data_IF_172323041926
#
_entry.id   IF_172323041926
#
_cell.length_a   1.000
_cell.length_b   1.000
_cell.length_c   1.000
_cell.angle_alpha   90.00
_cell.angle_beta   90.00
_cell.angle_gamma   90.00
#
_symmetry.space_group_name_H-M   'P 1'
#
loop_
_entity.id
_entity.type
_entity.pdbx_description
1 polymer ?
2 non-polymer ?
3 non-polymer ?
4 water ?
#
# COMPACT_ATOMS: atom_id res chain seq x y z
N UNK A 2 -19.26 9.78 29.04
CA UNK A 2 -19.23 8.74 27.97
C UNK A 2 -17.81 8.21 27.79
N UNK A 3 -17.63 6.91 27.96
CA UNK A 3 -16.32 6.28 28.01
C UNK A 3 -16.04 5.64 26.65
N UNK A 4 -14.75 5.53 26.32
CA UNK A 4 -14.33 4.98 25.04
C UNK A 4 -13.17 4.01 25.25
N UNK A 5 -13.01 3.12 24.27
CA UNK A 5 -11.96 2.12 24.28
C UNK A 5 -11.60 1.82 22.83
N UNK A 6 -10.32 1.56 22.59
CA UNK A 6 -9.86 1.02 21.33
C UNK A 6 -9.32 -0.38 21.59
N UNK A 7 -9.76 -1.35 20.77
CA UNK A 7 -9.32 -2.72 20.90
C UNK A 7 -9.11 -3.33 19.52
N UNK A 8 -8.35 -4.42 19.48
CA UNK A 8 -8.18 -5.24 18.29
C UNK A 8 -9.49 -5.94 17.97
N UNK A 9 -9.75 -6.09 16.67
CA UNK A 9 -10.86 -6.86 16.17
C UNK A 9 -10.56 -8.35 16.29
N UNK A 10 -11.60 -9.16 16.57
CA UNK A 10 -11.49 -10.60 16.54
C UNK A 10 -12.49 -11.13 15.52
N UNK A 11 -12.42 -12.43 15.14
CA UNK A 11 -13.34 -12.97 14.13
C UNK A 11 -14.83 -12.75 14.39
N UNK A 12 -15.25 -12.63 15.66
CA UNK A 12 -16.65 -12.42 15.97
C UNK A 12 -17.06 -10.98 15.70
N UNK A 13 -16.10 -10.11 15.33
CA UNK A 13 -16.42 -8.72 15.05
C UNK A 13 -16.74 -8.50 13.57
N UNK A 14 -16.67 -9.56 12.77
CA UNK A 14 -16.76 -9.43 11.32
C UNK A 14 -18.04 -8.71 10.89
N UNK A 15 -19.24 -9.04 11.43
CA UNK A 15 -20.46 -8.31 11.04
C UNK A 15 -20.35 -6.79 11.22
N UNK A 16 -19.69 -6.34 12.30
CA UNK A 16 -19.55 -4.91 12.55
C UNK A 16 -18.60 -4.29 11.52
N UNK A 17 -17.50 -4.99 11.22
CA UNK A 17 -16.50 -4.51 10.27
C UNK A 17 -17.13 -4.38 8.89
N UNK A 18 -17.88 -5.41 8.47
CA UNK A 18 -18.60 -5.40 7.21
C UNK A 18 -19.52 -4.18 7.12
N UNK A 19 -20.28 -3.93 8.19
CA UNK A 19 -21.23 -2.83 8.17
C UNK A 19 -20.50 -1.48 8.15
N UNK A 20 -19.37 -1.36 8.86
CA UNK A 20 -18.59 -0.13 8.86
C UNK A 20 -18.01 0.14 7.49
N UNK A 21 -17.47 -0.89 6.83
CA UNK A 21 -16.92 -0.68 5.50
C UNK A 21 -18.05 -0.26 4.56
N UNK A 22 -19.23 -0.90 4.71
CA UNK A 22 -20.40 -0.51 3.94
C UNK A 22 -20.71 0.98 4.12
N UNK A 23 -20.71 1.45 5.38
CA UNK A 23 -21.02 2.85 5.65
C UNK A 23 -19.95 3.77 5.04
N UNK A 24 -18.70 3.30 4.96
CA UNK A 24 -17.63 4.05 4.33
C UNK A 24 -17.97 4.22 2.85
N UNK A 25 -18.41 3.14 2.21
CA UNK A 25 -18.80 3.17 0.81
C UNK A 25 -19.99 4.10 0.57
N UNK A 26 -20.95 4.14 1.51
CA UNK A 26 -22.07 5.06 1.41
C UNK A 26 -21.55 6.49 1.52
N UNK A 27 -20.67 6.77 2.48
CA UNK A 27 -20.14 8.11 2.68
C UNK A 27 -19.44 8.58 1.40
N UNK A 28 -18.68 7.69 0.76
CA UNK A 28 -17.92 8.05 -0.42
C UNK A 28 -18.75 7.98 -1.69
N UNK A 29 -20.04 7.61 -1.58
CA UNK A 29 -20.92 7.48 -2.72
C UNK A 29 -20.42 6.42 -3.70
N UNK A 30 -19.89 5.30 -3.18
CA UNK A 30 -19.25 4.28 -3.99
C UNK A 30 -19.79 2.90 -3.62
N UNK A 31 -21.08 2.81 -3.26
CA UNK A 31 -21.69 1.54 -2.88
C UNK A 31 -21.61 0.53 -4.02
N UNK A 32 -21.72 0.98 -5.28
CA UNK A 32 -21.59 0.05 -6.40
C UNK A 32 -20.24 -0.70 -6.40
N UNK A 33 -19.20 -0.17 -5.72
CA UNK A 33 -17.91 -0.84 -5.69
C UNK A 33 -17.81 -1.77 -4.48
N UNK A 34 -18.80 -1.73 -3.56
CA UNK A 34 -18.71 -2.49 -2.33
C UNK A 34 -19.24 -3.91 -2.57
N UNK A 35 -18.30 -4.86 -2.68
CA UNK A 35 -18.59 -6.26 -2.97
C UNK A 35 -18.18 -7.15 -1.81
N UNK A 36 -17.66 -6.57 -0.72
CA UNK A 36 -17.22 -7.36 0.42
C UNK A 36 -18.39 -8.15 1.00
N UNK A 37 -18.12 -9.38 1.45
CA UNK A 37 -19.05 -10.18 2.22
C UNK A 37 -18.39 -10.48 3.57
N UNK A 38 -19.18 -10.97 4.53
CA UNK A 38 -18.65 -11.32 5.86
C UNK A 38 -17.71 -12.51 5.70
N UNK A 39 -18.12 -13.42 4.82
CA UNK A 39 -17.30 -14.58 4.45
C UNK A 39 -15.89 -14.17 4.02
N UNK A 40 -15.78 -13.26 3.05
CA UNK A 40 -14.50 -12.76 2.56
C UNK A 40 -13.66 -12.12 3.66
N UNK A 41 -14.30 -11.29 4.51
CA UNK A 41 -13.59 -10.64 5.60
C UNK A 41 -13.05 -11.69 6.57
N UNK A 42 -13.90 -12.65 6.95
CA UNK A 42 -13.52 -13.70 7.88
C UNK A 42 -12.37 -14.54 7.31
N UNK A 43 -12.30 -14.66 5.99
CA UNK A 43 -11.29 -15.41 5.28
C UNK A 43 -9.94 -14.70 5.19
N UNK A 44 -9.94 -13.37 5.26
CA UNK A 44 -8.77 -12.59 4.87
C UNK A 44 -8.22 -11.73 6.01
N UNK A 45 -9.00 -11.47 7.08
CA UNK A 45 -8.60 -10.48 8.07
C UNK A 45 -7.69 -11.05 9.17
N UNK A 46 -7.66 -12.37 9.36
CA UNK A 46 -7.09 -12.94 10.56
C UNK A 46 -6.06 -14.03 10.23
N UNK A 47 -5.41 -13.94 9.08
CA UNK A 47 -4.48 -14.98 8.65
C UNK A 47 -3.08 -14.71 9.20
N UNK A 48 -2.85 -13.51 9.75
CA UNK A 48 -1.57 -13.17 10.37
C UNK A 48 -1.80 -12.55 11.74
N UNK A 49 -0.70 -12.29 12.43
CA UNK A 49 -0.73 -11.56 13.69
C UNK A 49 -0.96 -10.07 13.42
N UNK A 50 -1.50 -9.33 14.40
CA UNK A 50 -1.60 -7.88 14.29
C UNK A 50 -0.28 -7.23 13.86
N UNK A 51 -0.39 -6.20 13.03
CA UNK A 51 0.74 -5.36 12.61
C UNK A 51 1.57 -6.06 11.52
N UNK A 52 1.38 -7.36 11.28
CA UNK A 52 2.15 -8.04 10.24
C UNK A 52 1.41 -8.05 8.91
N UNK A 53 0.13 -7.70 8.97
CA UNK A 53 -0.71 -7.64 7.79
C UNK A 53 -1.91 -6.76 8.14
N UNK A 54 -3.00 -6.90 7.39
CA UNK A 54 -4.19 -6.13 7.65
C UNK A 54 -4.53 -6.26 9.14
N UNK A 55 -4.74 -5.11 9.78
CA UNK A 55 -5.00 -5.00 11.21
C UNK A 55 -6.17 -4.03 11.38
N UNK A 56 -7.06 -4.35 12.34
CA UNK A 56 -8.25 -3.54 12.57
C UNK A 56 -8.32 -3.17 14.05
N UNK A 57 -8.49 -1.87 14.31
CA UNK A 57 -8.86 -1.37 15.63
C UNK A 57 -10.34 -0.96 15.58
N UNK A 58 -11.09 -1.34 16.62
CA UNK A 58 -12.47 -0.93 16.80
C UNK A 58 -12.53 0.07 17.94
N UNK A 59 -13.28 1.15 17.74
CA UNK A 59 -13.58 2.09 18.81
C UNK A 59 -14.98 1.80 19.35
N UNK A 60 -15.04 1.43 20.64
CA UNK A 60 -16.31 1.15 21.29
C UNK A 60 -16.64 2.26 22.27
N UNK A 61 -17.94 2.48 22.44
CA UNK A 61 -18.49 3.53 23.29
C UNK A 61 -19.44 2.88 24.30
N UNK A 62 -19.46 3.45 25.51
CA UNK A 62 -20.36 2.99 26.56
C UNK A 62 -20.70 4.17 27.46
N UNK A 63 -21.94 4.23 28.01
CA UNK A 63 -22.26 5.20 29.06
C UNK A 63 -21.72 4.84 30.44
N UNK A 64 -21.19 3.62 30.60
CA UNK A 64 -20.58 3.17 31.85
C UNK A 64 -19.11 2.83 31.59
N UNK A 65 -18.25 2.80 32.63
CA UNK A 65 -16.84 2.45 32.43
C UNK A 65 -16.72 1.06 31.80
N UNK A 66 -15.56 0.79 31.21
CA UNK A 66 -15.27 -0.53 30.66
C UNK A 66 -14.72 -1.42 31.78
N UNK A 67 -15.27 -2.64 31.99
CA UNK A 67 -14.94 -3.45 33.17
C UNK A 67 -13.44 -3.67 33.37
N UNK A 90 -26.74 11.85 22.52
CA UNK A 90 -26.38 11.15 21.27
C UNK A 90 -27.53 10.24 20.85
N UNK A 91 -28.09 10.53 19.67
CA UNK A 91 -29.09 9.69 19.04
C UNK A 91 -28.39 8.79 18.03
N UNK A 92 -28.43 7.47 18.24
CA UNK A 92 -27.83 6.49 17.35
C UNK A 92 -28.87 5.52 16.82
N UNK A 93 -29.39 5.69 15.58
CA UNK A 93 -30.44 4.83 15.05
C UNK A 93 -30.03 3.39 14.80
N UNK A 94 -28.74 3.15 14.59
CA UNK A 94 -28.24 1.83 14.20
C UNK A 94 -27.63 1.09 15.39
N UNK A 95 -27.86 1.57 16.61
CA UNK A 95 -27.25 1.05 17.81
C UNK A 95 -27.35 -0.48 17.88
N UNK A 96 -28.52 -1.02 17.54
CA UNK A 96 -28.82 -2.44 17.65
C UNK A 96 -27.92 -3.27 16.72
N UNK A 97 -27.52 -2.69 15.59
CA UNK A 97 -26.67 -3.39 14.63
C UNK A 97 -25.21 -3.43 15.11
N UNK A 98 -24.86 -2.76 16.22
CA UNK A 98 -23.46 -2.56 16.59
C UNK A 98 -23.17 -2.92 18.04
N UNK A 99 -23.94 -3.84 18.62
CA UNK A 99 -23.70 -4.33 19.97
C UNK A 99 -22.98 -5.68 19.90
N UNK A 100 -21.69 -5.77 20.27
CA UNK A 100 -21.02 -7.07 20.38
C UNK A 100 -21.75 -8.03 21.33
N UNK A 101 -22.44 -7.49 22.34
CA UNK A 101 -23.23 -8.30 23.25
C UNK A 101 -24.54 -7.58 23.59
N UNK A 102 -25.68 -8.21 23.29
CA UNK A 102 -26.98 -7.55 23.40
C UNK A 102 -27.30 -7.16 24.85
N UNK A 103 -26.60 -7.75 25.81
CA UNK A 103 -26.90 -7.53 27.21
C UNK A 103 -26.04 -6.40 27.77
N UNK A 104 -25.11 -5.86 26.95
CA UNK A 104 -24.20 -4.84 27.41
C UNK A 104 -24.36 -3.55 26.61
N UNK A 105 -24.28 -2.41 27.31
CA UNK A 105 -24.42 -1.11 26.65
C UNK A 105 -23.05 -0.67 26.13
N UNK A 106 -22.48 -1.51 25.26
CA UNK A 106 -21.23 -1.22 24.59
C UNK A 106 -21.49 -1.27 23.08
N UNK A 107 -21.11 -0.20 22.37
CA UNK A 107 -21.46 -0.06 20.97
C UNK A 107 -20.20 0.27 20.17
N UNK A 108 -20.03 -0.45 19.06
CA UNK A 108 -18.97 -0.18 18.12
C UNK A 108 -19.33 1.10 17.39
N UNK A 109 -18.49 2.13 17.59
CA UNK A 109 -18.76 3.47 17.08
C UNK A 109 -17.92 3.76 15.83
N UNK A 110 -16.78 3.07 15.65
CA UNK A 110 -15.92 3.33 14.52
C UNK A 110 -14.74 2.35 14.45
N UNK A 111 -13.91 2.49 13.40
CA UNK A 111 -12.78 1.60 13.22
C UNK A 111 -11.66 2.28 12.41
N UNK A 112 -10.48 1.66 12.46
CA UNK A 112 -9.41 1.96 11.52
C UNK A 112 -8.86 0.61 11.04
N UNK A 113 -8.64 0.51 9.74
CA UNK A 113 -8.14 -0.68 9.10
C UNK A 113 -6.87 -0.28 8.36
N UNK A 114 -5.76 -0.96 8.66
CA UNK A 114 -4.47 -0.59 8.09
C UNK A 114 -3.61 -1.83 7.92
N UNK A 115 -2.47 -1.67 7.23
CA UNK A 115 -1.54 -2.76 6.99
C UNK A 115 -0.14 -2.22 6.73
N UNK A 116 0.92 -3.06 6.83
CA UNK A 116 2.28 -2.64 6.50
C UNK A 116 2.43 -2.24 5.04
N UNK A 117 3.10 -1.12 4.78
CA UNK A 117 3.51 -0.75 3.42
C UNK A 117 5.04 -0.65 3.41
N UNK A 118 5.63 -0.09 2.35
CA UNK A 118 7.07 -0.04 2.24
C UNK A 118 7.50 1.22 1.50
N UNK A 119 7.69 2.35 2.22
CA UNK A 119 8.28 3.55 1.62
C UNK A 119 9.73 3.25 1.28
N UNK A 120 9.98 3.02 -0.02
CA UNK A 120 11.25 2.46 -0.45
C UNK A 120 12.40 3.44 -0.22
N UNK A 121 12.10 4.75 -0.18
CA UNK A 121 13.12 5.76 0.01
C UNK A 121 13.63 5.72 1.46
N UNK A 122 12.86 5.09 2.37
CA UNK A 122 13.25 4.94 3.76
C UNK A 122 13.80 3.54 4.04
N UNK A 123 13.58 2.61 3.09
CA UNK A 123 14.04 1.22 3.22
C UNK A 123 13.59 0.64 4.54
N UNK A 124 12.32 0.90 4.89
CA UNK A 124 11.72 0.37 6.11
C UNK A 124 10.20 0.32 5.94
N UNK A 125 9.54 -0.62 6.62
CA UNK A 125 8.09 -0.71 6.57
C UNK A 125 7.49 0.56 7.17
N UNK A 126 6.36 0.97 6.61
CA UNK A 126 5.49 1.95 7.25
C UNK A 126 4.10 1.34 7.43
N UNK A 127 3.09 2.20 7.57
CA UNK A 127 1.72 1.71 7.57
C UNK A 127 0.96 2.52 6.53
N UNK A 128 0.01 1.85 5.88
CA UNK A 128 -0.99 2.51 5.08
C UNK A 128 -2.36 2.32 5.72
N UNK A 129 -3.11 3.41 5.91
CA UNK A 129 -4.45 3.36 6.44
C UNK A 129 -5.43 3.30 5.28
N UNK A 130 -6.13 2.17 5.18
CA UNK A 130 -7.13 1.93 4.14
C UNK A 130 -8.44 2.64 4.48
N UNK A 131 -8.93 2.46 5.72
CA UNK A 131 -10.12 3.14 6.20
C UNK A 131 -9.93 3.67 7.62
N UNK A 132 -10.44 4.86 7.85
CA UNK A 132 -10.67 5.35 9.18
C UNK A 132 -12.05 6.01 9.17
N UNK A 133 -12.91 5.64 10.11
CA UNK A 133 -14.32 5.96 10.01
C UNK A 133 -14.96 5.95 11.40
N UNK A 134 -15.66 7.04 11.73
CA UNK A 134 -16.57 7.11 12.85
C UNK A 134 -18.00 7.19 12.32
N UNK A 135 -18.89 6.37 12.88
CA UNK A 135 -20.30 6.43 12.54
C UNK A 135 -20.81 7.84 12.86
N UNK A 136 -21.73 8.32 12.03
CA UNK A 136 -22.16 9.71 12.01
C UNK A 136 -22.52 10.21 13.42
N UNK A 137 -23.27 9.47 14.26
CA UNK A 137 -23.65 10.00 15.58
C UNK A 137 -22.51 10.25 16.55
N UNK A 138 -21.32 9.69 16.28
CA UNK A 138 -20.18 9.81 17.18
C UNK A 138 -19.09 10.69 16.57
N UNK A 139 -19.41 11.44 15.51
CA UNK A 139 -18.44 12.36 14.93
C UNK A 139 -18.27 13.59 15.82
N UNK A 140 -17.16 14.30 15.61
CA UNK A 140 -16.93 15.62 16.17
C UNK A 140 -16.82 15.55 17.69
N UNK A 141 -16.33 14.43 18.23
CA UNK A 141 -16.21 14.25 19.68
C UNK A 141 -14.81 13.85 20.10
N UNK A 142 -13.87 13.77 19.14
CA UNK A 142 -12.49 13.46 19.45
C UNK A 142 -12.13 11.99 19.22
N UNK A 143 -13.10 11.17 18.80
CA UNK A 143 -12.89 9.73 18.67
C UNK A 143 -12.08 9.41 17.41
N UNK A 144 -12.29 10.16 16.34
CA UNK A 144 -11.45 10.00 15.15
C UNK A 144 -9.99 10.30 15.49
N UNK A 145 -9.75 11.35 16.27
CA UNK A 145 -8.42 11.69 16.75
C UNK A 145 -7.82 10.49 17.49
N UNK A 146 -8.62 9.87 18.38
CA UNK A 146 -8.18 8.73 19.18
C UNK A 146 -7.73 7.57 18.28
N UNK A 147 -8.49 7.29 17.23
CA UNK A 147 -8.15 6.21 16.32
C UNK A 147 -6.80 6.49 15.66
N UNK A 148 -6.62 7.70 15.14
CA UNK A 148 -5.42 8.02 14.39
C UNK A 148 -4.23 8.04 15.36
N UNK A 149 -4.43 8.61 16.54
CA UNK A 149 -3.44 8.61 17.60
C UNK A 149 -2.97 7.19 17.89
N UNK A 150 -3.90 6.23 17.97
CA UNK A 150 -3.56 4.85 18.28
C UNK A 150 -2.69 4.26 17.17
N UNK A 151 -2.99 4.57 15.91
CA UNK A 151 -2.16 4.06 14.83
C UNK A 151 -0.78 4.69 14.93
N UNK A 152 -0.73 6.00 15.21
CA UNK A 152 0.52 6.74 15.23
C UNK A 152 1.45 6.22 16.34
N UNK A 153 0.88 6.03 17.53
CA UNK A 153 1.65 5.56 18.67
C UNK A 153 2.19 4.16 18.39
N UNK A 154 1.36 3.32 17.79
CA UNK A 154 1.79 1.98 17.44
C UNK A 154 2.94 2.06 16.44
N UNK A 155 2.82 2.96 15.45
CA UNK A 155 3.88 3.18 14.46
C UNK A 155 5.21 3.51 15.13
N UNK A 156 5.20 4.45 16.08
CA UNK A 156 6.41 4.87 16.77
C UNK A 156 7.01 3.69 17.55
N UNK A 157 6.16 2.99 18.32
CA UNK A 157 6.58 1.85 19.11
C UNK A 157 7.27 0.78 18.24
N UNK A 158 6.74 0.55 17.04
CA UNK A 158 7.22 -0.54 16.20
C UNK A 158 8.28 -0.06 15.22
N UNK A 159 8.71 1.20 15.30
CA UNK A 159 9.80 1.71 14.50
C UNK A 159 9.39 2.02 13.06
N UNK A 160 8.09 2.20 12.82
CA UNK A 160 7.58 2.55 11.50
C UNK A 160 7.95 4.00 11.17
N UNK A 161 8.43 4.23 9.95
CA UNK A 161 9.03 5.52 9.61
C UNK A 161 8.04 6.49 8.96
N UNK A 162 6.86 5.99 8.54
CA UNK A 162 5.90 6.81 7.81
C UNK A 162 4.53 6.15 7.81
N UNK A 163 3.46 6.96 7.88
CA UNK A 163 2.11 6.47 7.66
C UNK A 163 1.51 7.23 6.48
N UNK A 164 0.90 6.49 5.55
CA UNK A 164 0.27 7.08 4.37
C UNK A 164 -1.17 6.56 4.22
N UNK A 165 -1.99 7.37 3.53
CA UNK A 165 -3.30 6.95 3.07
C UNK A 165 -3.73 7.88 1.93
N UNK A 166 -4.96 7.72 1.44
CA UNK A 166 -5.46 8.62 0.41
C UNK A 166 -6.80 9.18 0.88
N UNK A 167 -7.18 10.33 0.30
CA UNK A 167 -8.44 10.99 0.61
C UNK A 167 -9.02 11.52 -0.70
N UNK A 168 -10.35 11.55 -0.79
CA UNK A 168 -11.01 12.05 -1.98
C UNK A 168 -11.09 13.57 -1.87
N UNK A 169 -10.96 14.22 -3.04
CA UNK A 169 -10.67 15.64 -3.15
C UNK A 169 -11.81 16.50 -2.59
N UNK A 170 -13.07 16.04 -2.68
CA UNK A 170 -14.18 16.83 -2.18
C UNK A 170 -14.32 16.71 -0.67
N UNK A 171 -13.63 15.76 -0.06
CA UNK A 171 -13.85 15.43 1.34
C UNK A 171 -13.07 16.41 2.24
N UNK A 172 -13.51 17.67 2.24
CA UNK A 172 -12.75 18.72 2.89
C UNK A 172 -12.78 18.56 4.42
N UNK A 173 -13.80 17.85 4.94
CA UNK A 173 -13.87 17.58 6.37
C UNK A 173 -12.71 16.67 6.80
N UNK A 174 -12.48 15.58 6.07
CA UNK A 174 -11.43 14.65 6.43
C UNK A 174 -10.06 15.31 6.22
N UNK A 175 -9.93 16.08 5.13
CA UNK A 175 -8.70 16.75 4.77
C UNK A 175 -8.30 17.69 5.91
N UNK A 176 -9.25 18.46 6.42
CA UNK A 176 -9.01 19.36 7.54
C UNK A 176 -8.58 18.57 8.77
N UNK A 177 -9.31 17.49 9.08
CA UNK A 177 -8.97 16.64 10.22
C UNK A 177 -7.52 16.16 10.10
N UNK A 178 -7.18 15.62 8.93
CA UNK A 178 -5.85 15.08 8.68
C UNK A 178 -4.77 16.16 8.85
N UNK A 179 -5.02 17.34 8.28
CA UNK A 179 -4.09 18.45 8.34
C UNK A 179 -3.92 18.94 9.77
N UNK A 180 -4.99 18.94 10.58
CA UNK A 180 -4.90 19.33 11.97
C UNK A 180 -4.09 18.32 12.77
N UNK A 181 -4.12 17.05 12.34
CA UNK A 181 -3.34 16.01 12.98
C UNK A 181 -1.90 15.98 12.44
N UNK A 182 -1.56 16.94 11.57
CA UNK A 182 -0.18 17.13 11.14
C UNK A 182 0.13 16.41 9.83
N UNK A 183 -0.91 15.94 9.14
CA UNK A 183 -0.72 15.21 7.90
C UNK A 183 -0.45 16.21 6.76
N UNK A 184 0.40 15.80 5.82
CA UNK A 184 0.55 16.54 4.59
C UNK A 184 -0.40 15.93 3.56
N UNK A 185 -1.17 16.78 2.87
CA UNK A 185 -2.02 16.31 1.80
C UNK A 185 -1.51 16.90 0.49
N UNK A 186 -1.03 16.04 -0.40
CA UNK A 186 -0.36 16.47 -1.62
C UNK A 186 -1.37 16.64 -2.75
N UNK A 187 -1.00 17.46 -3.72
CA UNK A 187 -1.81 17.67 -4.91
C UNK A 187 -1.22 16.92 -6.11
N UNK A 188 0.06 16.51 -6.06
CA UNK A 188 0.75 16.09 -7.26
C UNK A 188 0.67 14.59 -7.53
N UNK A 189 0.23 13.77 -6.57
CA UNK A 189 0.19 12.33 -6.76
C UNK A 189 -1.20 11.89 -7.21
N UNK A 190 -1.21 10.95 -8.18
CA UNK A 190 -2.43 10.40 -8.73
C UNK A 190 -2.48 8.90 -8.47
N UNK A 191 -3.65 8.40 -8.05
CA UNK A 191 -3.87 6.98 -7.85
C UNK A 191 -4.01 6.30 -9.20
N UNK A 192 -3.35 5.16 -9.34
CA UNK A 192 -3.46 4.29 -10.50
C UNK A 192 -4.02 2.95 -10.04
N UNK A 193 -4.81 2.32 -10.90
CA UNK A 193 -5.53 1.10 -10.54
C UNK A 193 -5.68 0.20 -11.75
N UNK A 194 -5.38 -1.09 -11.53
CA UNK A 194 -5.80 -2.16 -12.41
C UNK A 194 -6.88 -2.92 -11.65
N UNK A 195 -8.07 -2.99 -12.26
CA UNK A 195 -9.20 -3.72 -11.71
C UNK A 195 -8.98 -5.20 -12.00
N UNK A 196 -9.83 -6.04 -11.40
CA UNK A 196 -9.91 -7.45 -11.72
C UNK A 196 -9.99 -7.68 -13.23
N UNK A 197 -10.81 -6.88 -13.93
CA UNK A 197 -11.00 -7.04 -15.37
C UNK A 197 -9.73 -6.66 -16.12
N UNK A 198 -9.11 -5.55 -15.73
CA UNK A 198 -7.86 -5.12 -16.35
C UNK A 198 -6.77 -6.18 -16.15
N UNK A 199 -6.73 -6.79 -14.97
CA UNK A 199 -5.77 -7.83 -14.65
C UNK A 199 -5.97 -9.08 -15.54
N UNK A 200 -7.23 -9.47 -15.78
CA UNK A 200 -7.51 -10.62 -16.63
C UNK A 200 -7.05 -10.34 -18.06
N UNK A 201 -7.25 -9.09 -18.50
CA UNK A 201 -6.90 -8.69 -19.85
C UNK A 201 -5.39 -8.81 -20.04
N UNK A 202 -4.62 -8.34 -19.06
CA UNK A 202 -3.16 -8.40 -19.14
C UNK A 202 -2.69 -9.84 -19.08
N UNK A 203 -3.39 -10.66 -18.27
CA UNK A 203 -3.04 -12.06 -18.06
C UNK A 203 -3.03 -12.87 -19.36
N UNK A 204 -3.72 -12.41 -20.42
CA UNK A 204 -3.71 -13.15 -21.68
C UNK A 204 -2.51 -12.76 -22.56
N UNK A 205 -1.63 -11.91 -22.02
CA UNK A 205 -0.30 -11.66 -22.55
C UNK A 205 0.70 -12.48 -21.73
N UNK B 1 20.63 -10.54 -30.76
CA UNK B 1 19.41 -10.31 -29.95
C UNK B 1 19.81 -10.00 -28.51
N UNK B 2 18.81 -9.75 -27.67
CA UNK B 2 19.03 -9.61 -26.24
C UNK B 2 17.88 -10.28 -25.50
N UNK B 3 18.24 -11.16 -24.56
CA UNK B 3 17.30 -12.01 -23.86
C UNK B 3 17.05 -11.42 -22.48
N UNK B 4 15.88 -11.73 -21.90
CA UNK B 4 15.46 -11.11 -20.66
C UNK B 4 14.87 -12.16 -19.72
N UNK B 5 14.89 -11.84 -18.43
CA UNK B 5 14.39 -12.73 -17.40
C UNK B 5 13.90 -11.88 -16.23
N UNK B 6 12.83 -12.35 -15.60
CA UNK B 6 12.35 -11.77 -14.36
C UNK B 6 12.53 -12.80 -13.27
N UNK B 7 13.09 -12.38 -12.13
CA UNK B 7 13.29 -13.28 -10.99
C UNK B 7 13.07 -12.54 -9.68
N UNK B 8 12.79 -13.32 -8.63
CA UNK B 8 12.74 -12.84 -7.27
C UNK B 8 14.14 -12.41 -6.83
N UNK B 9 14.18 -11.34 -6.02
CA UNK B 9 15.40 -10.83 -5.43
C UNK B 9 15.79 -11.70 -4.24
N UNK B 10 17.10 -11.85 -4.04
CA UNK B 10 17.64 -12.51 -2.86
C UNK B 10 18.53 -11.52 -2.12
N UNK B 11 18.97 -11.82 -0.88
CA UNK B 11 19.79 -10.87 -0.14
C UNK B 11 21.03 -10.32 -0.85
N UNK B 12 21.62 -11.10 -1.77
CA UNK B 12 22.81 -10.66 -2.47
C UNK B 12 22.46 -9.60 -3.52
N UNK B 13 21.16 -9.34 -3.75
CA UNK B 13 20.76 -8.38 -4.76
C UNK B 13 20.60 -6.97 -4.19
N UNK B 14 20.81 -6.84 -2.87
CA UNK B 14 20.54 -5.60 -2.17
C UNK B 14 21.27 -4.41 -2.81
N UNK B 15 22.58 -4.51 -3.15
CA UNK B 15 23.26 -3.39 -3.81
C UNK B 15 22.53 -2.85 -5.04
N UNK B 16 22.00 -3.77 -5.86
CA UNK B 16 21.33 -3.37 -7.10
C UNK B 16 20.01 -2.67 -6.78
N UNK B 17 19.27 -3.24 -5.81
CA UNK B 17 17.99 -2.70 -5.40
C UNK B 17 18.18 -1.27 -4.86
N UNK B 18 19.17 -1.10 -3.97
CA UNK B 18 19.51 0.20 -3.40
C UNK B 18 19.75 1.19 -4.53
N UNK B 19 20.57 0.82 -5.52
CA UNK B 19 20.95 1.74 -6.57
C UNK B 19 19.75 2.08 -7.46
N UNK B 20 18.87 1.10 -7.68
CA UNK B 20 17.67 1.33 -8.48
C UNK B 20 16.72 2.29 -7.77
N UNK B 21 16.54 2.11 -6.46
CA UNK B 21 15.68 3.01 -5.71
C UNK B 21 16.29 4.41 -5.77
N UNK B 22 17.62 4.50 -5.66
CA UNK B 22 18.31 5.77 -5.73
C UNK B 22 18.02 6.45 -7.07
N UNK B 23 18.13 5.69 -8.17
CA UNK B 23 17.85 6.25 -9.49
C UNK B 23 16.39 6.70 -9.60
N UNK B 24 15.47 6.01 -8.91
CA UNK B 24 14.07 6.39 -8.88
C UNK B 24 13.96 7.77 -8.24
N UNK B 25 14.67 7.96 -7.12
CA UNK B 25 14.64 9.23 -6.41
C UNK B 25 15.21 10.36 -7.26
N UNK B 26 16.27 10.07 -8.03
CA UNK B 26 16.84 11.04 -8.94
C UNK B 26 15.81 11.39 -10.02
N UNK B 27 15.16 10.37 -10.61
CA UNK B 27 14.18 10.60 -11.66
C UNK B 27 13.07 11.51 -11.15
N UNK B 28 12.62 11.27 -9.91
CA UNK B 28 11.50 12.00 -9.36
C UNK B 28 11.91 13.34 -8.76
N UNK B 29 13.23 13.64 -8.79
CA UNK B 29 13.76 14.86 -8.21
C UNK B 29 13.46 14.93 -6.71
N UNK B 30 13.60 13.78 -6.02
CA UNK B 30 13.31 13.67 -4.60
C UNK B 30 14.50 13.05 -3.85
N UNK B 31 15.74 13.34 -4.29
CA UNK B 31 16.91 12.75 -3.66
C UNK B 31 17.01 13.16 -2.19
N UNK B 32 16.56 14.36 -1.83
CA UNK B 32 16.57 14.78 -0.43
C UNK B 32 15.75 13.86 0.47
N UNK B 33 14.81 13.08 -0.11
CA UNK B 33 14.02 12.15 0.69
C UNK B 33 14.66 10.76 0.73
N UNK B 34 15.71 10.53 -0.07
CA UNK B 34 16.29 9.19 -0.18
C UNK B 34 17.35 8.99 0.89
N UNK B 35 16.96 8.28 1.98
CA UNK B 35 17.82 7.98 3.11
C UNK B 35 18.05 6.48 3.23
N UNK B 36 17.52 5.69 2.29
CA UNK B 36 17.68 4.25 2.31
C UNK B 36 19.16 3.87 2.28
N UNK B 37 19.54 2.83 3.04
CA UNK B 37 20.88 2.27 3.02
C UNK B 37 20.75 0.80 2.65
N UNK B 38 21.87 0.14 2.29
CA UNK B 38 21.85 -1.28 1.95
C UNK B 38 21.55 -2.08 3.20
N UNK B 39 22.09 -1.60 4.32
CA UNK B 39 21.84 -2.15 5.64
C UNK B 39 20.33 -2.28 5.92
N UNK B 40 19.62 -1.17 5.78
CA UNK B 40 18.18 -1.13 6.02
C UNK B 40 17.43 -2.08 5.10
N UNK B 41 17.77 -2.08 3.80
CA UNK B 41 17.13 -2.96 2.83
C UNK B 41 17.36 -4.41 3.22
N UNK B 42 18.61 -4.78 3.53
CA UNK B 42 18.97 -6.13 3.88
C UNK B 42 18.25 -6.58 5.15
N UNK B 43 17.95 -5.64 6.05
CA UNK B 43 17.32 -6.02 7.30
C UNK B 43 15.78 -6.02 7.19
N UNK B 44 15.18 -5.48 6.12
CA UNK B 44 13.73 -5.32 6.06
C UNK B 44 13.09 -6.04 4.87
N UNK B 45 13.86 -6.44 3.85
CA UNK B 45 13.29 -6.96 2.62
C UNK B 45 13.05 -8.46 2.67
N UNK B 46 13.65 -9.20 3.62
CA UNK B 46 13.69 -10.65 3.52
C UNK B 46 13.21 -11.31 4.81
N UNK B 47 12.32 -10.65 5.55
CA UNK B 47 11.84 -11.22 6.80
C UNK B 47 10.62 -12.12 6.57
N UNK B 48 10.06 -12.13 5.35
CA UNK B 48 8.81 -12.82 5.07
C UNK B 48 8.91 -13.61 3.78
N UNK B 49 7.84 -14.34 3.47
CA UNK B 49 7.75 -15.14 2.26
C UNK B 49 7.43 -14.24 1.07
N UNK B 50 7.85 -14.60 -0.15
CA UNK B 50 7.44 -13.86 -1.34
C UNK B 50 5.93 -13.70 -1.41
N UNK B 51 5.47 -12.53 -1.88
CA UNK B 51 4.06 -12.26 -2.12
C UNK B 51 3.29 -11.99 -0.83
N UNK B 52 3.84 -12.34 0.34
CA UNK B 52 3.13 -12.20 1.61
C UNK B 52 3.57 -10.93 2.31
N UNK B 53 4.59 -10.26 1.76
CA UNK B 53 5.03 -8.96 2.25
C UNK B 53 5.84 -8.33 1.12
N UNK B 54 6.69 -7.35 1.45
CA UNK B 54 7.45 -6.65 0.43
C UNK B 54 8.18 -7.70 -0.42
N UNK B 55 8.04 -7.56 -1.73
CA UNK B 55 8.56 -8.51 -2.70
C UNK B 55 9.21 -7.69 -3.82
N UNK B 56 10.33 -8.18 -4.36
CA UNK B 56 11.00 -7.50 -5.45
C UNK B 56 11.19 -8.48 -6.61
N UNK B 57 10.82 -8.04 -7.81
CA UNK B 57 11.24 -8.68 -9.05
C UNK B 57 12.35 -7.85 -9.69
N UNK B 58 13.40 -8.54 -10.15
CA UNK B 58 14.46 -7.93 -10.92
C UNK B 58 14.31 -8.36 -12.38
N UNK B 59 14.50 -7.40 -13.29
CA UNK B 59 14.63 -7.72 -14.71
C UNK B 59 16.10 -7.72 -15.08
N UNK B 60 16.58 -8.87 -15.55
CA UNK B 60 17.96 -9.01 -15.97
C UNK B 60 18.02 -9.18 -17.48
N UNK B 61 19.13 -8.71 -18.05
CA UNK B 61 19.36 -8.72 -19.49
C UNK B 61 20.69 -9.43 -19.74
N UNK B 62 20.71 -10.27 -20.79
CA UNK B 62 21.96 -10.96 -21.16
C UNK B 62 22.03 -11.07 -22.69
N UNK B 63 23.23 -10.88 -23.31
CA UNK B 63 23.36 -11.09 -24.75
C UNK B 63 23.16 -12.55 -25.12
N UNK B 64 23.29 -13.45 -24.16
CA UNK B 64 23.15 -14.90 -24.42
C UNK B 64 21.82 -15.41 -23.85
N UNK B 65 21.19 -16.45 -24.44
CA UNK B 65 19.99 -17.01 -23.86
C UNK B 65 20.24 -17.28 -22.40
N UNK B 66 19.23 -17.02 -21.58
CA UNK B 66 19.47 -17.15 -20.11
C UNK B 66 19.46 -18.60 -19.72
N UNK B 67 20.32 -19.02 -18.77
CA UNK B 67 20.26 -20.37 -18.26
C UNK B 67 19.06 -20.34 -17.34
N UNK B 68 17.85 -20.28 -17.93
CA UNK B 68 16.63 -20.11 -17.11
C UNK B 68 16.72 -20.99 -15.88
N UNK B 86 15.29 -5.81 -31.59
CA UNK B 86 16.03 -6.19 -30.35
C UNK B 86 17.53 -6.00 -30.61
N UNK B 87 17.99 -6.32 -31.82
CA UNK B 87 19.42 -6.17 -32.18
C UNK B 87 19.99 -4.89 -31.61
N UNK B 88 19.28 -3.76 -31.75
CA UNK B 88 19.83 -2.43 -31.36
C UNK B 88 20.79 -2.50 -30.16
N UNK B 89 22.06 -2.07 -30.33
CA UNK B 89 23.04 -2.12 -29.26
C UNK B 89 22.68 -1.14 -28.16
N UNK B 90 23.10 -1.45 -26.93
CA UNK B 90 22.70 -0.59 -25.77
C UNK B 90 23.93 0.01 -25.08
N UNK B 91 24.02 1.34 -25.03
CA UNK B 91 25.09 2.02 -24.33
C UNK B 91 24.68 2.17 -22.85
N UNK B 92 25.36 1.41 -21.97
CA UNK B 92 25.02 1.36 -20.55
C UNK B 92 26.26 1.71 -19.73
N UNK B 93 26.41 2.97 -19.25
CA UNK B 93 27.61 3.38 -18.52
C UNK B 93 27.77 2.73 -17.14
N UNK B 94 26.65 2.29 -16.55
CA UNK B 94 26.64 1.78 -15.19
C UNK B 94 26.62 0.25 -15.17
N UNK B 95 26.89 -0.39 -16.31
CA UNK B 95 26.80 -1.83 -16.44
C UNK B 95 27.56 -2.54 -15.32
N UNK B 96 28.76 -2.06 -14.98
CA UNK B 96 29.62 -2.70 -13.99
C UNK B 96 29.00 -2.67 -12.59
N UNK B 97 28.18 -1.66 -12.31
CA UNK B 97 27.50 -1.55 -11.02
C UNK B 97 26.33 -2.53 -10.91
N UNK B 98 25.97 -3.24 -11.99
CA UNK B 98 24.73 -4.01 -12.02
C UNK B 98 24.95 -5.46 -12.49
N UNK B 99 26.14 -6.01 -12.25
CA UNK B 99 26.45 -7.39 -12.58
C UNK B 99 26.34 -8.25 -11.33
N UNK B 100 25.32 -9.15 -11.23
CA UNK B 100 25.26 -10.09 -10.12
C UNK B 100 26.50 -10.99 -10.05
N UNK B 101 27.15 -11.24 -11.19
CA UNK B 101 28.40 -11.98 -11.23
C UNK B 101 29.36 -11.30 -12.21
N UNK B 102 30.53 -10.88 -11.73
CA UNK B 102 31.44 -10.05 -12.50
C UNK B 102 32.00 -10.81 -13.71
N UNK B 103 31.89 -12.14 -13.70
CA UNK B 103 32.45 -12.93 -14.80
C UNK B 103 31.34 -13.33 -15.78
N UNK B 104 30.13 -12.78 -15.60
CA UNK B 104 28.94 -13.28 -16.27
C UNK B 104 28.25 -12.14 -17.01
N UNK B 105 27.67 -12.45 -18.17
CA UNK B 105 27.18 -11.45 -19.10
C UNK B 105 25.73 -11.11 -18.78
N UNK B 106 25.41 -10.89 -17.49
CA UNK B 106 24.03 -10.69 -17.07
C UNK B 106 23.94 -9.38 -16.28
N UNK B 107 23.01 -8.50 -16.65
CA UNK B 107 22.93 -7.17 -16.04
C UNK B 107 21.50 -6.91 -15.57
N UNK B 108 21.39 -6.42 -14.32
CA UNK B 108 20.14 -5.97 -13.76
C UNK B 108 19.75 -4.66 -14.44
N UNK B 109 18.63 -4.68 -15.18
CA UNK B 109 18.19 -3.56 -15.99
C UNK B 109 17.05 -2.80 -15.32
N UNK B 110 16.28 -3.47 -14.45
CA UNK B 110 15.13 -2.83 -13.83
C UNK B 110 14.55 -3.66 -12.69
N UNK B 111 13.54 -3.11 -12.01
CA UNK B 111 12.89 -3.82 -10.93
C UNK B 111 11.45 -3.35 -10.73
N UNK B 112 10.68 -4.16 -10.00
CA UNK B 112 9.41 -3.75 -9.44
C UNK B 112 9.41 -4.21 -7.99
N UNK B 113 9.01 -3.31 -7.10
CA UNK B 113 8.94 -3.57 -5.68
C UNK B 113 7.48 -3.35 -5.26
N UNK B 114 6.88 -4.36 -4.64
CA UNK B 114 5.46 -4.34 -4.35
C UNK B 114 5.19 -5.16 -3.08
N UNK B 115 3.98 -5.02 -2.55
CA UNK B 115 3.58 -5.75 -1.34
C UNK B 115 2.06 -5.90 -1.32
N UNK B 116 1.52 -6.82 -0.49
CA UNK B 116 0.07 -6.95 -0.32
C UNK B 116 -0.55 -5.68 0.26
N UNK B 117 -1.68 -5.26 -0.33
CA UNK B 117 -2.52 -4.23 0.27
C UNK B 117 -3.87 -4.88 0.58
N UNK B 118 -4.85 -4.05 0.94
CA UNK B 118 -6.16 -4.58 1.30
C UNK B 118 -7.24 -3.59 0.86
N UNK B 119 -7.73 -3.72 -0.40
CA UNK B 119 -8.90 -2.95 -0.84
C UNK B 119 -10.12 -3.44 -0.04
N UNK B 120 -10.53 -2.64 0.95
CA UNK B 120 -11.49 -3.11 1.93
C UNK B 120 -12.87 -3.34 1.28
N UNK B 121 -13.13 -2.66 0.16
CA UNK B 121 -14.40 -2.81 -0.55
C UNK B 121 -14.48 -4.19 -1.22
N UNK B 122 -13.32 -4.86 -1.38
CA UNK B 122 -13.25 -6.19 -1.98
C UNK B 122 -13.09 -7.25 -0.90
N UNK B 123 -12.72 -6.83 0.33
CA UNK B 123 -12.48 -7.73 1.44
C UNK B 123 -11.55 -8.87 1.02
N UNK B 124 -10.50 -8.50 0.30
CA UNK B 124 -9.46 -9.44 -0.09
C UNK B 124 -8.18 -8.65 -0.38
N UNK B 125 -7.04 -9.31 -0.20
CA UNK B 125 -5.74 -8.69 -0.45
C UNK B 125 -5.64 -8.35 -1.94
N UNK B 126 -5.00 -7.22 -2.24
CA UNK B 126 -4.53 -6.89 -3.58
C UNK B 126 -3.01 -6.70 -3.56
N UNK B 127 -2.46 -5.99 -4.53
CA UNK B 127 -1.07 -5.59 -4.47
C UNK B 127 -0.98 -4.08 -4.66
N UNK B 128 -0.02 -3.46 -3.96
CA UNK B 128 0.37 -2.10 -4.25
C UNK B 128 1.80 -2.10 -4.79
N UNK B 129 2.02 -1.40 -5.90
CA UNK B 129 3.36 -1.24 -6.46
C UNK B 129 3.97 0.06 -5.94
N UNK B 130 5.06 -0.09 -5.18
CA UNK B 130 5.80 1.05 -4.64
C UNK B 130 6.70 1.67 -5.71
N UNK B 131 7.49 0.83 -6.40
CA UNK B 131 8.34 1.28 -7.49
C UNK B 131 8.29 0.32 -8.67
N UNK B 132 8.32 0.91 -9.86
CA UNK B 132 8.59 0.17 -11.07
C UNK B 132 9.51 1.06 -11.90
N UNK B 133 10.62 0.49 -12.35
CA UNK B 133 11.71 1.32 -12.86
C UNK B 133 12.59 0.49 -13.80
N UNK B 134 12.79 1.00 -15.01
CA UNK B 134 13.80 0.52 -15.93
C UNK B 134 14.90 1.57 -16.01
N UNK B 135 16.16 1.13 -15.88
CA UNK B 135 17.29 2.01 -16.10
C UNK B 135 17.19 2.59 -17.51
N UNK B 136 17.59 3.87 -17.63
CA UNK B 136 17.36 4.67 -18.83
C UNK B 136 17.80 3.95 -20.10
N UNK B 137 18.97 3.28 -20.17
CA UNK B 137 19.40 2.64 -21.42
C UNK B 137 18.50 1.50 -21.91
N UNK B 138 17.64 0.95 -21.05
CA UNK B 138 16.81 -0.18 -21.40
C UNK B 138 15.33 0.21 -21.52
N UNK B 139 15.05 1.52 -21.57
CA UNK B 139 13.67 1.98 -21.75
C UNK B 139 13.21 1.78 -23.20
N UNK B 140 11.89 1.79 -23.37
CA UNK B 140 11.24 1.85 -24.68
C UNK B 140 11.54 0.59 -25.51
N UNK B 141 11.71 -0.55 -24.82
CA UNK B 141 12.02 -1.81 -25.47
C UNK B 141 11.07 -2.92 -25.01
N UNK B 142 10.06 -2.58 -24.19
CA UNK B 142 9.04 -3.54 -23.81
C UNK B 142 9.28 -4.16 -22.42
N UNK B 143 10.40 -3.80 -21.77
CA UNK B 143 10.79 -4.42 -20.51
C UNK B 143 9.92 -3.91 -19.36
N UNK B 144 9.55 -2.63 -19.38
CA UNK B 144 8.60 -2.11 -18.40
C UNK B 144 7.28 -2.88 -18.46
N UNK B 145 6.80 -3.15 -19.67
CA UNK B 145 5.60 -3.95 -19.88
C UNK B 145 5.76 -5.31 -19.20
N UNK B 146 6.92 -5.94 -19.41
CA UNK B 146 7.23 -7.25 -18.84
C UNK B 146 7.09 -7.23 -17.32
N UNK B 147 7.67 -6.21 -16.69
CA UNK B 147 7.63 -6.10 -15.23
C UNK B 147 6.19 -6.02 -14.75
N UNK B 148 5.38 -5.16 -15.38
CA UNK B 148 4.02 -4.95 -14.92
C UNK B 148 3.20 -6.22 -15.18
N UNK B 149 3.40 -6.82 -16.35
CA UNK B 149 2.75 -8.07 -16.70
C UNK B 149 3.04 -9.12 -15.64
N UNK B 150 4.28 -9.21 -15.16
CA UNK B 150 4.64 -10.21 -14.18
C UNK B 150 3.88 -9.99 -12.87
N UNK B 151 3.73 -8.73 -12.45
CA UNK B 151 2.96 -8.46 -11.24
C UNK B 151 1.50 -8.85 -11.48
N UNK B 152 0.98 -8.52 -12.68
CA UNK B 152 -0.43 -8.75 -12.99
C UNK B 152 -0.75 -10.24 -13.01
N UNK B 153 0.08 -11.04 -13.68
CA UNK B 153 -0.11 -12.47 -13.78
C UNK B 153 -0.05 -13.09 -12.39
N UNK B 154 0.89 -12.63 -11.57
CA UNK B 154 1.01 -13.14 -10.22
C UNK B 154 -0.27 -12.84 -9.45
N UNK B 155 -0.79 -11.62 -9.63
CA UNK B 155 -2.03 -11.20 -8.99
C UNK B 155 -3.18 -12.14 -9.35
N UNK B 156 -3.33 -12.46 -10.65
CA UNK B 156 -4.39 -13.34 -11.11
C UNK B 156 -4.24 -14.73 -10.47
N UNK B 157 -3.03 -15.29 -10.52
CA UNK B 157 -2.74 -16.60 -9.93
C UNK B 157 -3.13 -16.64 -8.45
N UNK B 158 -2.90 -15.56 -7.71
CA UNK B 158 -3.13 -15.54 -6.28
C UNK B 158 -4.54 -15.06 -5.91
N UNK B 159 -5.38 -14.78 -6.92
CA UNK B 159 -6.76 -14.39 -6.68
C UNK B 159 -6.90 -12.94 -6.21
N UNK B 160 -5.87 -12.12 -6.50
CA UNK B 160 -5.85 -10.72 -6.10
C UNK B 160 -6.85 -9.94 -6.94
N UNK B 161 -7.65 -9.09 -6.29
CA UNK B 161 -8.78 -8.44 -6.96
C UNK B 161 -8.43 -7.09 -7.59
N UNK B 162 -7.28 -6.50 -7.21
CA UNK B 162 -6.92 -5.16 -7.63
C UNK B 162 -5.43 -4.89 -7.38
N UNK B 163 -4.81 -4.13 -8.28
CA UNK B 163 -3.46 -3.63 -8.09
C UNK B 163 -3.53 -2.10 -8.15
N UNK B 164 -2.91 -1.44 -7.16
CA UNK B 164 -2.85 0.01 -7.12
C UNK B 164 -1.41 0.48 -6.95
N UNK B 165 -1.17 1.73 -7.38
CA UNK B 165 0.05 2.46 -7.11
C UNK B 165 -0.24 3.95 -7.29
N UNK B 166 0.78 4.78 -7.15
CA UNK B 166 0.62 6.20 -7.39
C UNK B 166 1.67 6.66 -8.39
N UNK B 167 1.39 7.76 -9.07
CA UNK B 167 2.26 8.34 -10.07
C UNK B 167 2.22 9.85 -9.88
N UNK B 168 3.36 10.52 -10.18
CA UNK B 168 3.42 11.96 -10.04
C UNK B 168 2.86 12.59 -11.31
N UNK B 169 2.20 13.74 -11.12
CA UNK B 169 1.33 14.33 -12.11
C UNK B 169 2.09 14.74 -13.38
N UNK B 170 3.37 15.15 -13.25
CA UNK B 170 4.12 15.61 -14.40
C UNK B 170 4.67 14.44 -15.21
N UNK B 171 4.61 13.22 -14.66
CA UNK B 171 5.27 12.08 -15.28
C UNK B 171 4.39 11.52 -16.39
N UNK B 172 4.29 12.26 -17.49
CA UNK B 172 3.34 11.92 -18.55
C UNK B 172 3.76 10.64 -19.27
N UNK B 173 5.05 10.31 -19.25
CA UNK B 173 5.53 9.06 -19.84
C UNK B 173 4.97 7.85 -19.11
N UNK B 174 5.04 7.86 -17.77
CA UNK B 174 4.58 6.71 -17.00
C UNK B 174 3.06 6.61 -17.08
N UNK B 175 2.39 7.78 -17.02
CA UNK B 175 0.95 7.86 -17.09
C UNK B 175 0.46 7.20 -18.37
N UNK B 176 1.09 7.55 -19.50
CA UNK B 176 0.74 6.97 -20.79
C UNK B 176 0.97 5.47 -20.77
N UNK B 177 2.14 5.03 -20.28
CA UNK B 177 2.46 3.63 -20.17
C UNK B 177 1.36 2.89 -19.40
N UNK B 178 1.02 3.42 -18.21
CA UNK B 178 0.03 2.82 -17.34
C UNK B 178 -1.32 2.71 -18.03
N UNK B 179 -1.74 3.80 -18.68
CA UNK B 179 -3.02 3.85 -19.39
C UNK B 179 -3.06 2.87 -20.55
N UNK B 180 -1.93 2.69 -21.26
CA UNK B 180 -1.87 1.75 -22.36
C UNK B 180 -1.90 0.31 -21.84
N UNK B 181 -1.45 0.09 -20.60
CA UNK B 181 -1.52 -1.22 -19.99
C UNK B 181 -2.91 -1.44 -19.38
N UNK B 182 -3.82 -0.48 -19.52
CA UNK B 182 -5.21 -0.64 -19.10
C UNK B 182 -5.46 -0.13 -17.68
N UNK B 183 -4.49 0.61 -17.12
CA UNK B 183 -4.66 1.19 -15.80
C UNK B 183 -5.58 2.41 -15.86
N UNK B 184 -6.37 2.59 -14.81
CA UNK B 184 -7.07 3.84 -14.57
C UNK B 184 -6.17 4.76 -13.77
N UNK B 185 -6.05 6.01 -14.21
CA UNK B 185 -5.24 7.00 -13.53
C UNK B 185 -6.18 8.11 -13.10
N UNK B 186 -6.43 8.21 -11.79
CA UNK B 186 -7.46 9.06 -11.26
C UNK B 186 -6.96 10.48 -11.01
N UNK B 187 -7.90 11.42 -11.03
CA UNK B 187 -7.62 12.82 -10.71
C UNK B 187 -8.10 13.16 -9.30
N UNK B 188 -9.00 12.36 -8.71
CA UNK B 188 -9.73 12.81 -7.53
C UNK B 188 -9.09 12.38 -6.20
N UNK B 189 -8.11 11.47 -6.21
CA UNK B 189 -7.54 10.99 -4.96
C UNK B 189 -6.26 11.75 -4.64
N UNK B 190 -6.07 12.07 -3.35
CA UNK B 190 -4.92 12.82 -2.88
C UNK B 190 -4.14 11.97 -1.88
N UNK B 191 -2.80 11.96 -2.00
CA UNK B 191 -1.93 11.27 -1.07
C UNK B 191 -1.86 12.08 0.22
N UNK B 192 -1.95 11.38 1.36
CA UNK B 192 -1.80 11.97 2.68
C UNK B 192 -0.63 11.25 3.36
N UNK B 193 0.10 11.96 4.25
CA UNK B 193 1.30 11.40 4.85
C UNK B 193 1.52 11.98 6.25
N UNK B 194 1.83 11.09 7.18
CA UNK B 194 2.46 11.47 8.45
C UNK B 194 3.94 11.07 8.39
N UNK B 195 4.81 12.07 8.53
CA UNK B 195 6.24 11.85 8.55
C UNK B 195 6.61 11.31 9.92
N UNK B 196 7.87 10.85 10.02
CA UNK B 196 8.47 10.50 11.29
C UNK B 196 8.27 11.60 12.35
N UNK B 197 8.45 12.86 11.94
CA UNK B 197 8.32 13.99 12.87
C UNK B 197 6.87 14.16 13.31
N UNK B 198 5.93 14.07 12.35
CA UNK B 198 4.51 14.15 12.66
C UNK B 198 4.10 13.04 13.62
N UNK B 199 4.65 11.84 13.42
CA UNK B 199 4.36 10.69 14.26
C UNK B 199 4.86 10.90 15.69
N UNK B 200 6.06 11.49 15.87
CA UNK B 200 6.59 11.73 17.19
C UNK B 200 5.72 12.74 17.91
N UNK B 201 5.26 13.75 17.17
CA UNK B 201 4.43 14.80 17.74
C UNK B 201 3.13 14.22 18.27
N UNK B 202 2.49 13.32 17.50
CA UNK B 202 1.24 12.70 17.92
C UNK B 202 1.49 11.77 19.10
N UNK B 203 2.64 11.09 19.10
CA UNK B 203 3.01 10.15 20.16
C UNK B 203 3.06 10.80 21.53
N UNK B 204 3.28 12.12 21.58
CA UNK B 204 3.46 12.81 22.86
C UNK B 204 2.13 13.35 23.34
N UNK B 205 1.04 13.04 22.64
CA UNK B 205 -0.29 13.37 23.14
C UNK B 205 -0.53 12.69 24.51
X LIG C 1 9.16 6.96 -2.84
X LIG C 1 8.64 8.26 -3.34
X LIG C 1 7.58 7.99 -4.40
X LIG C 1 7.60 6.59 -4.99
X LIG C 1 6.20 6.04 -5.22
X LIG C 1 5.73 6.09 -6.61
X LIG C 1 8.17 9.11 -2.14
X LIG C 1 7.53 10.13 -2.38
X LIG C 1 8.52 8.73 -1.00
X LIG D 1 -13.23 17.57 11.08
X LIG D 1 -13.02 16.96 12.26
X LIG D 1 -12.64 17.50 13.42
X LIG D 1 -12.46 18.83 13.30
X LIG D 1 -12.64 19.58 12.16
X LIG D 1 -13.05 18.90 10.99
X LIG D 1 -13.26 19.50 9.83
X LIG D 1 -12.37 20.93 12.43
X LIG D 1 -12.03 20.95 13.70
X LIG D 1 -12.07 19.71 14.28
X LIG D 1 -11.77 19.36 15.66
X LIG D 1 -12.83 18.51 16.35
X LIG D 1 -13.85 19.30 16.94
X LIG D 1 -11.98 17.74 17.37
X LIG D 1 -11.72 18.51 18.55
X LIG D 1 -12.52 18.00 19.87
X LIG D 1 -11.76 16.79 20.41
X LIG D 1 -12.51 19.16 20.86
X LIG D 1 -13.94 17.64 19.43
X LIG D 1 -10.69 17.49 16.60
X LIG D 1 -10.57 18.60 15.67
X LIG D 1 -10.64 16.19 15.83
X LIG D 1 -11.96 15.84 15.32
X LIG D 1 -12.67 14.46 15.74
X LIG D 1 -13.93 14.74 16.47
X LIG D 1 -11.66 13.57 16.36
X LIG D 1 -13.09 13.84 14.31
X LIG D 1 -14.16 12.69 14.01
X LIG D 1 -14.38 11.93 15.27
X LIG D 1 -15.34 13.26 13.29
X LIG D 1 -13.37 11.68 13.01
X LIG D 1 -13.33 11.27 10.59
X LIG D 1 -12.83 12.16 11.73
X LIG D 1 -12.84 11.82 9.25
X LIG D 1 -12.74 9.86 10.76
X LIG D 1 -14.87 11.19 10.63
X LIG D 1 -15.35 12.41 11.19
X LIG D 1 -15.55 11.04 9.28
X LIG D 1 -15.95 12.06 8.71
X LIG D 1 -15.72 9.85 8.77
X LIG D 1 -16.22 9.72 7.39
X LIG D 1 -15.27 8.92 6.50
X LIG D 1 -14.25 9.73 5.73
X LIG D 1 -14.41 10.94 5.55
X LIG D 1 -13.17 9.06 5.26
X LIG D 1 -12.17 9.56 4.33
X LIG D 1 -12.00 8.68 3.08
X LIG D 1 -12.07 9.55 1.48
X LIG E 1 -12.27 1.63 -0.89
X LIG E 1 -12.38 2.94 -1.61
X LIG E 1 -11.39 3.94 -1.02
X LIG E 1 -11.25 3.97 0.50
X LIG E 1 -9.86 4.42 0.91
X LIG E 1 -9.69 5.81 1.34
X LIG E 1 -12.17 2.69 -3.12
X LIG E 1 -11.91 1.52 -3.48
X LIG E 1 -12.34 3.65 -3.90
X LIG F 1 8.46 -0.05 -30.30
X LIG F 1 7.65 1.01 -30.28
X LIG F 1 7.22 1.74 -29.25
X LIG F 1 7.73 1.27 -28.10
X LIG F 1 8.57 0.19 -27.95
X LIG F 1 8.96 -0.50 -29.12
X LIG F 1 9.77 -1.55 -29.12
X LIG F 1 8.87 -0.01 -26.61
X LIG F 1 8.24 0.96 -25.99
X LIG F 1 7.53 1.77 -26.85
X LIG F 1 6.66 2.92 -26.50
X LIG F 1 5.21 2.50 -26.39
X LIG F 1 4.33 3.61 -26.43
X LIG F 1 5.28 1.79 -25.04
X LIG F 1 4.01 1.48 -24.47
X LIG F 1 3.69 -0.09 -24.73
X LIG F 1 2.24 -0.27 -24.31
X LIG F 1 4.63 -0.92 -23.86
X LIG F 1 3.88 -0.37 -26.20
X LIG F 1 6.11 2.80 -24.23
X LIG F 1 7.00 3.39 -25.21
X LIG F 1 6.91 2.23 -23.08
X LIG F 1 6.82 0.77 -23.08
X LIG F 1 7.96 -0.13 -22.37
X LIG F 1 9.20 -0.16 -23.19
X LIG F 1 7.39 -1.45 -21.95
X LIG F 1 8.23 0.80 -21.09
X LIG F 1 9.65 1.07 -20.43
X LIG F 1 10.21 2.31 -21.04
X LIG F 1 10.43 -0.20 -20.47
X LIG F 1 9.29 1.26 -18.89
X LIG F 1 8.70 2.91 -17.26
X LIG F 1 8.23 2.17 -18.50
X LIG F 1 8.77 1.94 -16.09
X LIG F 1 7.70 4.02 -16.94
X LIG F 1 10.09 3.51 -17.55
X LIG F 1 10.01 4.51 -18.54
X LIG F 1 10.77 4.07 -16.30
X LIG F 1 11.47 3.32 -15.63
X LIG F 1 10.60 5.35 -16.01
X LIG F 1 10.72 5.89 -14.66
X LIG F 1 9.42 6.57 -14.17
X LIG F 1 8.59 5.82 -13.14
X LIG F 1 8.49 4.59 -13.20
X LIG F 1 7.97 6.53 -12.18
X LIG F 1 6.95 5.98 -11.31
X LIG F 1 6.69 6.82 -10.05
X LIG F 1 6.16 8.54 -10.33
#
# INVERSE_FOLDING_TARGET
>A
SMFSRIRLATPTDVPFIHKLIHQMAVFERLTHLFVATESGLASTLFNSRPFQAVTVFLLEISPSPFPTTHDASSPDFTPFLETHKVDLPIEDPDREKFLPDKLNDVVVAGFVLFFPNYPSFLAKQGFYIEDIFMREPYRRKGFGKLLLTAVAKQAVKLGVGRVEWIVIDWNVNAINFYEQMGAQVFKEWRLCRLTGDALQAIDKL
>B
SMFSRIRLATPTDVPFIHKLIHQMAVFERLTHLFVATESGLASTLFNSRPFQAVTVFLLEISPSPFPTTHDASSPDFTPFLETHKVDLPIEDPDREKFLPDKLNDVVVAGFVLFFPNYPSFLAKQGFYIEDIFMREPYRRKGFGKLLLTAVAKQAVKLGVGRVEWIVIDWNVNAINFYEQMGAQVFKEWRLCRLTGDALQAIDKL
>C hetero
1 ORN N CA CB CG CD NE C O OXT
>D hetero
1 COA N1A C2A N3A C4A C5A C6A N6A N7A C8A N9A C1B C2B O2B C3B O3B P3B O7A O8A O9A C4B O4B C5B O5B P1A O1A O2A O3A P2A O4A O5A O6A CBP CCP CDP CEP CAP OAP C9P O9P N8P C7P C6P C5P O5P N4P C3P C2P S1P
>E hetero
1 ORN N CA CB CG CD NE C O OXT
>F hetero
1 COA N1A C2A N3A C4A C5A C6A N6A N7A C8A N9A C1B C2B O2B C3B O3B P3B O7A O8A O9A C4B O4B C5B O5B P1A O1A O2A O3A P2A O4A O5A O6A CBP CCP CDP CEP CAP OAP C9P O9P N8P C7P C6P C5P O5P N4P C3P C2P S1P
#
